data_IF_344040030712
#
_entry.id   IF_344040030712
#
_cell.length_a   1.000
_cell.length_b   1.000
_cell.length_c   1.000
_cell.angle_alpha   90.00
_cell.angle_beta   90.00
_cell.angle_gamma   90.00
#
_symmetry.space_group_name_H-M   'P 1'
#
loop_
_entity.id
_entity.type
_entity.pdbx_description
1 polymer ?
#
# COMPACT_ATOMS: atom_id res chain seq x y z
N UNK A 1 -4.98 21.74 -6.97
CA UNK A 1 -3.60 21.01 -6.88
C UNK A 1 -4.43 19.18 -6.49
N UNK A 2 -4.47 18.37 -7.55
CA UNK A 2 -4.41 16.79 -7.39
C UNK A 2 -3.25 16.45 -6.43
N UNK A 3 -4.21 15.73 -5.49
CA UNK A 3 -3.37 14.38 -4.86
C UNK A 3 -3.27 13.37 -5.05
N UNK A 4 -1.71 12.97 -5.13
CA UNK A 4 -1.22 11.68 -5.47
C UNK A 4 -1.14 10.84 -4.64
N UNK A 5 -1.56 9.06 -5.03
CA UNK A 5 -0.57 8.16 -4.30
C UNK A 5 -0.01 7.13 -5.33
N UNK A 6 0.92 6.50 -4.58
CA UNK A 6 1.65 5.51 -5.86
C UNK A 6 2.07 4.20 -4.78
N UNK A 7 1.68 3.39 -5.85
CA UNK A 7 1.53 1.90 -5.75
C UNK A 7 2.89 1.49 -5.91
N UNK A 8 3.80 0.81 -5.42
CA UNK A 8 5.18 0.12 -5.80
C UNK A 8 5.11 -1.22 -5.49
N UNK A 9 5.42 -2.44 -6.65
CA UNK A 9 5.72 -3.48 -6.68
C UNK A 9 6.93 -3.70 -6.13
N UNK A 10 7.93 -4.16 -5.46
CA UNK A 10 9.09 -4.32 -5.68
C UNK A 10 9.76 -5.96 -5.55
N UNK A 11 11.27 -6.53 -5.77
CA UNK A 11 11.80 -7.30 -6.02
C UNK A 11 11.83 -7.94 -4.07
N UNK A 12 12.14 -9.23 -4.40
CA UNK A 12 11.41 -9.75 -2.57
C UNK A 12 12.90 -8.90 -1.85
N UNK A 13 12.50 -8.39 -0.79
CA UNK A 13 13.30 -7.49 -0.04
C UNK A 13 13.01 -7.37 0.98
N UNK A 14 13.91 -7.31 1.99
CA UNK A 14 13.57 -7.16 4.06
C UNK A 14 12.50 -6.10 3.98
N UNK A 15 12.06 -6.09 4.56
CA UNK A 15 11.03 -4.68 5.41
C UNK A 15 11.84 -3.51 5.45
N UNK A 16 12.50 -3.40 6.06
CA UNK A 16 13.93 -2.17 6.20
C UNK A 16 13.82 -1.31 4.75
N UNK A 17 13.97 -2.14 3.54
CA UNK A 17 14.04 -1.81 2.13
C UNK A 17 13.12 -1.88 1.79
N UNK A 18 12.02 -2.01 1.87
CA UNK A 18 10.68 -1.60 1.76
C UNK A 18 10.58 -0.44 2.00
N UNK A 19 10.58 -0.35 3.42
CA UNK A 19 10.44 1.06 3.93
C UNK A 19 10.80 2.39 3.43
N UNK A 20 12.25 2.34 2.98
CA UNK A 20 12.82 3.02 2.23
C UNK A 20 12.36 3.10 1.01
N UNK A 21 12.14 2.27 -0.13
CA UNK A 21 11.10 2.56 -1.05
C UNK A 21 10.33 3.37 -1.22
N UNK A 22 9.56 3.05 0.00
CA UNK A 22 8.20 3.87 0.88
C UNK A 22 8.74 5.33 1.24
N UNK A 23 9.46 5.91 1.55
CA UNK A 23 9.94 7.09 2.09
C UNK A 23 10.80 7.52 0.66
N UNK A 24 11.23 7.23 -0.57
CA UNK A 24 11.52 7.28 -1.05
C UNK A 24 10.24 7.96 -2.15
N UNK A 25 9.23 7.47 -2.35
CA UNK A 25 8.10 7.68 -3.03
C UNK A 25 7.66 9.08 -2.64
N UNK A 26 7.09 8.92 -1.05
CA UNK A 26 6.30 10.21 -1.11
C UNK A 26 7.77 11.70 -0.73
N UNK A 27 8.91 11.43 -1.68
CA UNK A 27 9.53 12.59 -1.66
C UNK A 27 9.15 13.38 -3.31
N UNK A 28 8.67 12.11 -4.02
CA UNK A 28 8.54 12.81 -5.53
C UNK A 28 7.05 13.89 -5.18
N UNK A 29 7.44 15.13 -6.22
CA UNK A 29 6.32 15.55 -5.90
C UNK A 29 4.89 15.24 -5.82
N UNK A 30 4.08 16.23 -5.45
CA UNK A 30 2.44 16.07 -5.31
C UNK A 30 2.04 14.23 -4.82
N UNK A 31 3.07 13.37 -4.56
CA UNK A 31 2.63 12.45 -3.42
C UNK A 31 2.25 12.70 -2.31
N UNK A 32 1.36 12.03 -1.68
CA UNK A 32 1.17 12.22 -0.30
C UNK A 32 1.06 10.48 0.27
N UNK A 33 1.20 10.09 -0.36
CA UNK A 33 1.05 8.20 0.19
C UNK A 33 1.29 7.63 -0.81
N UNK A 34 2.22 7.03 -0.28
CA UNK A 34 2.80 5.42 -1.16
C UNK A 34 2.88 4.21 -0.33
N UNK A 35 2.55 3.22 -0.58
CA UNK A 35 2.13 1.79 -0.97
C UNK A 35 3.28 0.94 -1.63
N UNK A 36 4.10 0.83 -0.86
CA UNK A 36 5.22 -0.43 -1.60
C UNK A 36 4.88 -1.81 -0.74
N UNK A 37 4.86 -2.89 -1.31
CA UNK A 37 4.65 -4.52 -1.58
C UNK A 37 5.78 -5.16 -2.13
N UNK A 38 6.52 -6.29 -0.93
CA UNK A 38 6.89 -7.21 -1.58
C UNK A 38 6.80 -8.72 -1.21
N UNK A 39 6.96 -9.78 -2.20
CA UNK A 39 6.69 -11.06 -1.70
C UNK A 39 7.33 -11.49 -0.38
N UNK A 40 6.87 -11.99 0.72
CA UNK A 40 7.72 -12.48 1.42
C UNK A 40 6.68 -13.58 2.61
N UNK A 41 7.53 -14.81 2.45
CA UNK A 41 6.82 -16.09 3.05
C UNK A 41 5.45 -16.19 2.33
N UNK A 42 4.61 -17.02 2.96
CA UNK A 42 3.09 -17.27 2.48
C UNK A 42 2.16 -15.91 1.83
N UNK A 43 2.84 -15.42 1.33
CA UNK A 43 2.30 -14.15 0.70
C UNK A 43 2.90 -12.55 0.77
N UNK A 44 2.55 -11.50 0.95
CA UNK A 44 3.42 -10.17 0.93
C UNK A 44 3.18 -9.60 2.10
N UNK A 45 4.29 -9.13 1.90
CA UNK A 45 4.89 -7.59 2.94
C UNK A 45 4.14 -6.22 2.30
N UNK A 46 3.49 -5.33 3.27
CA UNK A 46 2.82 -4.24 2.90
C UNK A 46 3.99 -3.10 3.74
N UNK A 47 4.34 -1.74 3.01
CA UNK A 47 4.75 -0.85 3.70
C UNK A 47 4.02 0.57 3.47
N UNK A 48 3.38 1.73 4.33
CA UNK A 48 2.78 2.77 4.04
C UNK A 48 3.51 3.97 4.56
N UNK A 49 3.41 4.57 3.65
CA UNK A 49 4.00 6.01 4.17
C UNK A 49 3.12 7.35 3.61
N UNK A 50 2.65 7.72 4.58
CA UNK A 50 2.09 9.15 4.59
C UNK A 50 2.50 10.46 4.89
N UNK A 51 2.45 10.98 4.25
CA UNK A 51 2.94 13.06 4.67
C UNK A 51 1.15 14.22 4.87
N UNK A 52 0.09 13.00 4.88
CA UNK A 52 -1.01 13.68 4.78
C UNK A 52 -1.54 13.41 6.06
N UNK A 53 -1.99 14.21 6.53
CA UNK A 53 -2.19 14.04 7.92
C UNK A 53 -4.31 13.24 7.77
N UNK A 54 -4.93 13.49 6.98
CA UNK A 54 -6.36 12.98 6.57
C UNK A 54 -6.54 11.31 6.22
N UNK A 55 -5.01 10.62 5.47
CA UNK A 55 -4.70 9.70 5.24
C UNK A 55 -3.73 8.97 6.46
N UNK A 56 -4.19 8.29 7.11
CA UNK A 56 -3.27 8.07 8.27
C UNK A 56 -2.79 6.37 7.67
N UNK A 57 -1.60 6.13 7.71
CA UNK A 57 -1.25 4.96 7.04
C UNK A 57 -1.90 3.51 8.49
N UNK A 58 -1.56 3.73 9.25
CA UNK A 58 -1.75 2.67 10.29
C UNK A 58 -3.86 2.20 9.87
N UNK A 59 -4.25 3.41 9.67
CA UNK A 59 -5.53 3.01 9.62
C UNK A 59 -5.96 2.12 7.93
N UNK A 60 -5.25 2.91 6.83
CA UNK A 60 -5.14 2.80 5.49
C UNK A 60 -4.48 0.92 5.30
N UNK A 61 -3.39 0.81 6.66
CA UNK A 61 -2.69 -0.69 6.24
C UNK A 61 -3.50 -1.59 7.20
N UNK A 62 -4.43 -1.42 8.31
CA UNK A 62 -5.54 -2.65 8.15
C UNK A 62 -6.42 -2.29 7.80
N UNK A 63 -6.99 -1.48 6.84
CA UNK A 63 -7.91 -1.66 5.85
C UNK A 63 -7.64 -2.52 4.40
N UNK A 64 -6.11 -2.08 3.97
CA UNK A 64 -5.70 -3.26 3.36
C UNK A 64 -5.98 -4.32 3.55
N UNK A 65 -5.10 -4.76 5.14
CA UNK A 65 -4.97 -6.24 5.12
C UNK A 65 -6.21 -6.90 6.00
N UNK A 66 -7.49 -6.35 5.95
CA UNK A 66 -8.67 -6.48 6.39
C UNK A 66 -9.09 -8.23 5.89
N UNK A 67 -9.28 -8.81 6.88
CA UNK A 67 -9.73 -10.27 6.12
C UNK A 67 -8.91 -11.26 5.32
N UNK A 68 -7.40 -10.50 4.99
CA UNK A 68 -6.88 -11.40 4.29
C UNK A 68 -5.32 -11.04 5.06
N UNK A 69 -5.06 -10.57 6.32
CA UNK A 69 -3.70 -10.72 6.80
C UNK A 69 -4.06 -9.64 8.37
N UNK A 70 -2.78 -8.96 8.47
CA UNK A 70 -3.06 -7.48 9.44
C UNK A 70 -1.73 -6.70 9.35
N UNK A 71 -2.50 -5.79 9.85
CA UNK A 71 -1.74 -4.46 9.29
C UNK A 71 -1.80 -3.16 10.41
N UNK A 72 -0.68 -2.34 10.75
CA UNK A 72 -0.58 -1.52 11.75
C UNK A 72 0.09 -0.43 12.22
N UNK A 73 0.49 0.39 12.85
CA UNK A 73 1.44 0.94 13.07
C UNK A 73 1.10 2.62 13.55
N UNK A 74 1.61 3.75 12.87
CA UNK A 74 1.39 5.23 13.01
C UNK A 74 0.70 5.63 12.13
N UNK A 75 0.42 7.02 12.59
CA UNK A 75 -0.12 7.46 11.38
C UNK A 75 0.61 8.48 9.99
N UNK A 76 1.83 8.25 9.78
CA UNK A 76 2.50 8.21 9.12
C UNK A 76 3.27 7.28 8.41
N UNK A 77 3.55 6.37 8.91
CA UNK A 77 4.47 5.38 8.94
C UNK A 77 3.46 3.80 9.22
N UNK A 78 3.18 2.60 8.88
CA UNK A 78 2.51 1.75 8.37
C UNK A 78 2.81 0.66 8.39
N UNK A 79 2.82 -0.94 8.33
CA UNK A 79 3.23 -1.74 7.30
C UNK A 79 1.99 -2.78 7.81
N UNK A 80 1.75 -4.17 7.26
CA UNK A 80 0.69 -5.05 7.23
C UNK A 80 1.31 -6.42 6.58
N UNK A 81 0.78 -7.17 6.25
CA UNK A 81 1.13 -8.75 5.72
C UNK A 81 -0.21 -9.26 5.11
N UNK A 82 -0.22 -9.52 3.94
CA UNK A 82 -1.33 -10.07 3.21
C UNK A 82 -0.88 -12.04 2.69
N UNK A 83 -1.62 -12.72 3.62
CA UNK A 83 -1.69 -14.08 3.34
C UNK A 83 -2.38 -14.30 2.03
N UNK A 84 -1.36 -14.83 0.93
CA UNK A 84 -2.00 -15.12 -0.28
C UNK A 84 -3.13 -16.32 -0.58
N UNK A 85 -3.01 -17.34 0.60
CA UNK A 85 -4.42 -18.01 0.71
C UNK A 85 -5.78 -17.32 0.89
N UNK A 86 -5.39 -16.47 1.86
CA UNK A 86 -6.74 -15.62 2.60
C UNK A 86 -6.79 -14.94 1.37
N UNK A 87 -6.27 -14.48 0.67
CA UNK A 87 -5.94 -13.32 -0.35
C UNK A 87 -7.04 -14.23 -1.04
N UNK A 88 -6.53 -15.47 -1.59
CA UNK A 88 -7.44 -15.84 -2.64
C UNK A 88 -8.79 -16.17 -2.22
N UNK A 89 -9.12 -16.68 -1.44
CA UNK A 89 -10.34 -16.94 -1.16
C UNK A 89 -11.33 -15.88 -0.77
N UNK A 90 -10.97 -14.70 -0.77
CA UNK A 90 -11.86 -13.29 -0.22
C UNK A 90 -12.08 -12.74 -1.14
N UNK A 91 -10.64 -12.46 -2.79
CA UNK A 91 -10.53 -11.83 -4.12
C UNK A 91 -10.79 -12.83 -5.02
N UNK A 92 -10.45 -14.10 -5.10
CA UNK A 92 -10.08 -15.09 -6.40
C UNK A 92 -8.92 -14.43 -6.97
N UNK A 93 -8.91 -14.27 -8.10
CA UNK A 93 -7.84 -14.52 -8.55
C UNK A 93 -7.06 -13.04 -8.91
N UNK A 94 -7.51 -11.81 -8.10
CA UNK A 94 -6.38 -10.74 -8.22
C UNK A 94 -5.39 -10.96 -7.80
N UNK A 95 -4.35 -9.50 -8.49
CA UNK A 95 -2.89 -10.25 -8.28
C UNK A 95 -3.00 -8.78 -6.34
N UNK A 96 -2.10 -8.52 -6.18
CA UNK A 96 -1.78 -8.27 -4.86
C UNK A 96 -1.93 -6.76 -5.35
N UNK A 97 -1.22 -6.19 -6.64
CA UNK A 97 -1.25 -5.07 -6.62
C UNK A 97 -2.96 -4.26 -7.06
N UNK A 98 -3.92 -5.48 -7.56
CA UNK A 98 -4.87 -5.19 -8.06
C UNK A 98 -6.17 -5.22 -6.44
N UNK A 99 -5.37 -6.22 -5.39
CA UNK A 99 -6.44 -5.82 -4.43
C UNK A 99 -5.83 -4.07 -3.92
N UNK A 100 -4.63 -4.31 -3.57
CA UNK A 100 -4.19 -3.17 -2.86
C UNK A 100 -4.37 -1.90 -3.64
N UNK A 101 -4.60 -1.75 -4.74
CA UNK A 101 -5.56 -0.33 -5.50
C UNK A 101 -6.85 -0.33 -4.89
N UNK A 102 -7.23 -1.38 -5.51
CA UNK A 102 -8.79 -1.17 -4.96
C UNK A 102 -9.09 -1.13 -3.85
N UNK A 103 -8.69 -1.53 -2.87
CA UNK A 103 -8.74 -1.27 -1.09
C UNK A 103 -8.08 0.37 -0.76
N UNK A 104 -7.18 0.41 -1.37
CA UNK A 104 -6.73 1.89 -1.55
C UNK A 104 -8.13 2.68 -1.82
N UNK A 105 -8.50 2.79 -3.29
CA UNK A 105 -9.24 3.63 -3.76
C UNK A 105 -10.70 3.80 -3.04
N UNK A 106 -10.76 2.37 -2.43
CA UNK A 106 -12.45 2.14 -1.57
C UNK A 106 -11.93 2.92 -0.45
N UNK A 107 -11.06 2.92 0.26
CA UNK A 107 -10.53 3.69 1.10
C UNK A 107 -10.38 5.05 1.73
N UNK A 108 -10.16 5.76 0.20
CA UNK A 108 -9.99 7.17 -0.31
C UNK A 108 -11.63 7.36 -0.67
N UNK A 109 -12.32 6.66 -0.93
CA UNK A 109 -13.82 7.08 -1.74
C UNK A 109 -14.96 7.31 -0.10
N UNK A 110 -14.67 6.14 0.76
CA UNK A 110 -15.79 5.94 1.91
C UNK A 110 -14.93 7.55 2.80
N UNK A 111 -13.88 7.54 2.96
CA UNK A 111 -13.22 8.89 3.96
C UNK A 111 -13.65 10.62 3.29
N UNK A 112 -14.07 10.16 1.72
CA UNK A 112 -14.60 11.56 1.37
C UNK A 112 -13.37 12.25 0.83
N UNK A 113 -12.17 11.87 0.47
CA UNK A 113 -11.08 12.32 -0.11
C UNK A 113 -11.19 12.39 -1.46
N UNK A 114 -11.58 13.35 -1.92
CA UNK A 114 -11.18 13.67 -3.45
C UNK A 114 -9.75 14.53 -4.41
N UNK A 115 -10.06 13.74 -4.88
CA UNK A 115 -8.51 14.16 -6.25
C UNK A 115 -7.79 13.93 -6.33
N UNK A 116 -7.40 12.34 -5.66
CA UNK A 116 -6.49 11.60 -6.10
C UNK A 116 -6.78 10.22 -6.99
N UNK A 117 -5.50 10.20 -7.56
CA UNK A 117 -4.98 9.69 -8.29
C UNK A 117 -3.69 8.64 -8.34
N UNK A 118 -3.49 7.41 -8.95
CA UNK A 118 -2.04 6.76 -8.91
C UNK A 118 -1.45 7.13 -9.79
N UNK A 119 0.12 7.54 -9.73
CA UNK A 119 0.81 7.88 -9.96
C UNK A 119 2.04 6.60 -10.42
N UNK A 120 1.99 5.83 -9.45
CA UNK A 120 2.53 4.73 -9.64
C UNK A 120 2.08 3.77 -10.32
N UNK A 121 2.89 2.92 -10.47
CA UNK A 121 2.39 1.69 -11.51
C UNK A 121 2.84 0.14 -10.88
N UNK A 122 3.03 -0.70 -11.39
CA UNK A 122 3.61 -2.03 -10.82
C UNK A 122 4.80 -2.11 -11.01
N UNK A 123 5.74 -2.56 -10.54
CA UNK A 123 7.22 -2.23 -10.63
C UNK A 123 7.71 -3.99 -10.51
N UNK A 124 7.54 -4.95 -10.89
CA UNK A 124 7.58 -6.24 -10.32
C UNK A 124 8.78 -6.63 -10.37
N UNK A 125 10.04 -6.02 -11.46
CA UNK A 125 11.32 -6.56 -11.81
C UNK A 125 12.17 -5.50 -11.15
N UNK A 126 11.74 -4.83 -9.89
CA UNK A 126 12.86 -4.28 -8.92
C UNK A 126 12.47 -2.55 -9.43
N UNK A 127 13.39 -2.01 -9.04
CA UNK A 127 13.78 -0.61 -9.43
C UNK A 127 15.09 -0.65 -10.28
#
# INVERSE_FOLDING_TARGET
MDRRFAIVGALKCEQTVLGIIGDFMIQVDSVFLSVAYTEAGAGYQISIRSCHEKLRADKIAAYICDGVGGGGGHAKKAGGKILRLKMQEKYGGKSVFEVVEMRLCRYIDDNHISHWSNVGGRMENGF
#
